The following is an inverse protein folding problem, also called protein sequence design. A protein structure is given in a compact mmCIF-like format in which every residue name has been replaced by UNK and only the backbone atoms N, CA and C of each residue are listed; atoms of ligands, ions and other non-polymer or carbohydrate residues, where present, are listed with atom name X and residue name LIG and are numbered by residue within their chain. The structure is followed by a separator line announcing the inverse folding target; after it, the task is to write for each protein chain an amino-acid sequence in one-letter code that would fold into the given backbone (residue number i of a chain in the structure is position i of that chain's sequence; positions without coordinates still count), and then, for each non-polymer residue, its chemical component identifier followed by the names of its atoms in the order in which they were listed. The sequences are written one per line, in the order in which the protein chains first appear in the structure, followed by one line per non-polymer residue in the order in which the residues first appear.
data_IF_401305675972
#
_entry.id   IF_401305675972
#
_cell.length_a   1.000
_cell.length_b   1.000
_cell.length_c   1.000
_cell.angle_alpha   90.00
_cell.angle_beta   90.00
_cell.angle_gamma   90.00
#
_symmetry.space_group_name_H-M   'P 1'
#
loop_
_entity.id
_entity.type
_entity.pdbx_description
1 polymer ?
#
# COMPACT_ATOMS: atom_id res chain seq x y z
N UNK A 1 59.67 3.63 2.01
CA UNK A 1 59.57 2.15 1.64
C UNK A 1 57.35 2.30 2.13
N UNK A 2 56.70 2.44 1.25
CA UNK A 2 55.60 2.03 1.86
C UNK A 2 55.41 0.61 2.48
N UNK A 3 54.61 -0.08 3.12
CA UNK A 3 54.64 -1.07 4.34
C UNK A 3 53.66 -2.06 3.40
N UNK A 4 54.06 -3.39 3.09
CA UNK A 4 53.40 -4.31 2.57
C UNK A 4 52.73 -4.85 3.13
N UNK A 5 51.36 -4.47 3.02
CA UNK A 5 50.47 -5.16 3.94
C UNK A 5 50.37 -7.01 3.31
N UNK A 6 50.96 -7.57 4.26
CA UNK A 6 50.69 -9.40 4.34
C UNK A 6 49.33 -9.55 4.86
N UNK A 7 48.76 -10.47 4.13
CA UNK A 7 47.52 -11.03 4.01
C UNK A 7 48.06 -12.29 4.62
N UNK A 8 47.08 -12.78 5.54
CA UNK A 8 47.16 -14.20 5.96
C UNK A 8 47.45 -15.47 5.00
N UNK A 9 46.61 -14.71 3.89
CA UNK A 9 46.69 -15.68 2.46
C UNK A 9 48.51 -15.57 1.81
N UNK A 10 49.29 -14.85 1.97
CA UNK A 10 50.50 -14.64 1.54
C UNK A 10 51.62 -14.89 1.98
N UNK A 11 50.94 -15.13 3.57
CA UNK A 11 52.03 -16.20 4.93
C UNK A 11 51.80 -17.13 5.05
N UNK A 12 50.68 -17.98 4.33
CA UNK A 12 50.40 -19.27 4.41
C UNK A 12 51.39 -19.64 3.05
N UNK A 13 51.54 -19.04 2.13
CA UNK A 13 52.24 -19.03 0.52
C UNK A 13 53.54 -19.01 0.98
N UNK A 14 54.02 -18.66 1.81
CA UNK A 14 55.27 -18.30 2.15
C UNK A 14 56.05 -18.84 2.74
N UNK A 15 55.18 -19.49 3.69
CA UNK A 15 55.48 -20.84 4.97
C UNK A 15 55.43 -21.90 4.07
N UNK A 16 54.65 -22.24 2.74
CA UNK A 16 54.66 -23.36 2.21
C UNK A 16 56.13 -23.30 0.99
N UNK A 17 56.40 -21.81 0.94
CA UNK A 17 57.19 -22.29 -0.03
C UNK A 17 58.78 -22.03 0.67
N UNK A 18 58.99 -21.64 1.59
CA UNK A 18 60.05 -22.06 2.51
C UNK A 18 60.62 -23.43 2.68
N UNK A 19 59.33 -24.18 3.12
CA UNK A 19 59.32 -25.61 4.02
C UNK A 19 59.66 -26.50 2.73
N UNK A 20 59.22 -26.16 1.61
CA UNK A 20 59.72 -27.16 0.19
C UNK A 20 60.77 -26.80 -0.47
N UNK A 21 62.02 -26.02 0.23
CA UNK A 21 63.33 -25.71 0.15
C UNK A 21 64.09 -26.93 0.80
N UNK A 22 65.06 -27.38 0.06
CA UNK A 22 65.97 -28.69 0.18
C UNK A 22 66.95 -28.43 2.02
N UNK A 23 67.01 -28.81 2.80
CA UNK A 23 66.82 -28.78 4.05
C UNK A 23 66.26 -28.10 4.83
N UNK A 24 65.15 -27.68 4.77
CA UNK A 24 64.14 -27.06 5.40
C UNK A 24 63.68 -27.23 7.07
N UNK A 25 64.31 -26.58 7.98
CA UNK A 25 63.35 -27.32 9.10
C UNK A 25 61.78 -27.04 9.57
N UNK A 26 61.11 -28.24 9.31
CA UNK A 26 59.60 -27.29 9.73
C UNK A 26 59.43 -26.89 10.91
N UNK A 27 60.02 -27.18 11.97
CA UNK A 27 59.96 -26.85 13.27
C UNK A 27 60.36 -25.26 13.67
N UNK A 28 61.67 -24.96 12.69
CA UNK A 28 61.97 -23.26 12.98
C UNK A 28 61.37 -22.58 12.38
N UNK A 29 60.84 -23.28 11.47
CA UNK A 29 60.12 -22.40 9.76
C UNK A 29 58.23 -22.09 10.80
N UNK A 30 57.96 -23.31 11.60
CA UNK A 30 56.77 -22.79 12.37
C UNK A 30 56.69 -21.90 13.33
N UNK A 31 58.17 -22.11 14.22
CA UNK A 31 58.59 -20.65 15.34
C UNK A 31 58.34 -19.42 14.46
N UNK A 32 59.30 -19.27 13.47
CA UNK A 32 59.56 -18.19 12.75
C UNK A 32 57.66 -17.72 12.35
N UNK A 33 57.20 -18.65 11.74
CA UNK A 33 55.97 -18.02 11.12
C UNK A 33 54.67 -17.93 12.82
N UNK A 34 55.23 -17.79 14.12
CA UNK A 34 54.11 -18.30 14.87
C UNK A 34 52.88 -18.97 15.36
N UNK A 35 53.35 -20.34 14.59
CA UNK A 35 52.36 -21.32 14.15
C UNK A 35 52.98 -22.45 15.24
N UNK A 36 52.09 -23.29 15.41
CA UNK A 36 52.38 -24.84 15.60
C UNK A 36 52.49 -26.04 14.16
N UNK A 37 53.62 -26.72 14.77
CA UNK A 37 53.87 -28.07 14.22
C UNK A 37 53.11 -28.71 13.28
N UNK A 38 51.65 -28.99 14.21
CA UNK A 38 50.65 -29.07 13.63
C UNK A 38 49.89 -28.56 12.29
N UNK A 39 49.57 -27.06 13.02
CA UNK A 39 49.40 -25.62 11.85
C UNK A 39 50.24 -26.05 10.69
N UNK A 40 51.44 -25.82 10.86
CA UNK A 40 52.32 -26.18 9.65
C UNK A 40 52.00 -27.45 8.69
N UNK A 41 52.28 -28.67 9.27
CA UNK A 41 51.53 -29.80 8.77
C UNK A 41 50.45 -29.84 7.94
N UNK A 42 49.67 -29.29 8.78
CA UNK A 42 48.28 -28.85 7.93
C UNK A 42 48.20 -28.57 6.49
N UNK A 43 49.38 -27.49 6.51
CA UNK A 43 48.90 -26.23 5.39
C UNK A 43 50.18 -26.83 4.37
N UNK A 44 51.20 -27.37 4.89
CA UNK A 44 51.90 -28.45 4.02
C UNK A 44 50.73 -30.05 3.09
N UNK A 45 50.11 -30.26 3.92
CA UNK A 45 49.47 -31.46 3.63
C UNK A 45 48.26 -30.99 2.11
N UNK A 46 48.09 -29.30 2.11
CA UNK A 46 46.76 -28.69 1.73
C UNK A 46 47.65 -28.55 0.26
N UNK A 47 48.49 -28.00 0.22
CA UNK A 47 49.20 -27.71 -0.75
C UNK A 47 49.92 -29.15 -1.40
N UNK A 48 50.03 -29.46 -0.99
CA UNK A 48 50.96 -31.39 -1.56
C UNK A 48 49.10 -31.51 -2.53
N UNK A 49 48.04 -31.45 -1.50
CA UNK A 49 46.99 -32.14 -2.42
C UNK A 49 46.55 -31.12 -3.48
N UNK A 50 47.18 -30.16 -4.15
CA UNK A 50 46.50 -29.37 -5.52
C UNK A 50 45.79 -28.43 -4.78
N UNK A 51 44.87 -28.15 -3.96
CA UNK A 51 43.81 -27.08 -3.08
C UNK A 51 44.48 -26.11 -3.52
N UNK A 52 43.87 -25.41 -4.69
CA UNK A 52 44.11 -23.71 -4.61
C UNK A 52 43.71 -22.91 -3.37
N UNK A 53 43.63 -23.98 -2.12
CA UNK A 53 42.97 -23.26 -1.12
C UNK A 53 44.22 -23.59 0.05
N UNK A 54 44.93 -22.49 0.22
CA UNK A 54 45.42 -21.74 1.50
C UNK A 54 44.74 -21.18 1.92
N UNK A 55 43.60 -20.52 1.54
CA UNK A 55 42.21 -20.16 1.86
C UNK A 55 41.71 -20.92 3.15
N UNK A 56 40.84 -20.44 3.76
CA UNK A 56 40.22 -21.06 5.19
C UNK A 56 39.09 -21.80 4.72
N UNK A 57 38.87 -23.02 5.04
CA UNK A 57 37.12 -24.00 4.46
C UNK A 57 36.72 -23.83 5.60
N UNK A 58 35.20 -23.33 4.96
CA UNK A 58 33.98 -22.94 5.39
C UNK A 58 34.14 -23.84 7.02
N UNK A 59 33.88 -23.65 8.06
CA UNK A 59 33.64 -24.30 9.10
C UNK A 59 32.29 -24.65 9.47
N UNK A 60 31.55 -24.47 9.00
CA UNK A 60 29.85 -24.78 8.87
C UNK A 60 29.90 -26.45 8.97
N UNK A 61 29.17 -26.84 9.75
CA UNK A 61 29.10 -28.62 9.84
C UNK A 61 28.17 -28.85 8.65
N UNK A 62 28.65 -30.20 8.06
CA UNK A 62 28.00 -30.39 6.79
C UNK A 62 26.89 -31.22 7.05
N UNK A 63 26.24 -31.84 8.25
CA UNK A 63 24.71 -31.44 8.53
C UNK A 63 24.71 -30.53 9.77
N UNK A 64 23.21 -30.58 9.58
CA UNK A 64 22.58 -29.37 10.82
C UNK A 64 21.64 -30.20 11.08
N UNK A 65 21.40 -30.53 12.79
CA UNK A 65 19.82 -31.57 12.62
C UNK A 65 18.70 -30.65 12.61
N UNK A 66 19.06 -29.20 13.02
CA UNK A 66 17.93 -27.97 13.12
C UNK A 66 17.57 -27.25 11.40
N UNK A 67 18.40 -28.21 10.26
CA UNK A 67 17.99 -27.28 9.09
C UNK A 67 16.64 -28.03 8.36
N UNK A 68 15.98 -26.80 8.06
CA UNK A 68 14.44 -27.36 7.53
C UNK A 68 14.46 -28.48 6.48
N UNK A 69 14.00 -29.52 6.32
CA UNK A 69 13.70 -30.20 5.18
C UNK A 69 13.76 -29.89 3.90
N UNK A 70 14.25 -31.01 3.15
CA UNK A 70 14.16 -30.36 1.93
C UNK A 70 12.38 -30.08 0.96
N UNK A 71 11.78 -31.26 1.59
CA UNK A 71 10.39 -30.99 0.65
C UNK A 71 10.18 -29.13 1.62
N UNK A 72 9.74 -28.98 3.02
CA UNK A 72 9.53 -27.65 3.34
C UNK A 72 9.96 -26.90 2.54
N UNK A 73 11.41 -26.83 2.51
CA UNK A 73 12.05 -25.55 1.44
C UNK A 73 11.40 -25.73 -0.07
N UNK A 74 11.61 -26.79 -0.64
CA UNK A 74 10.63 -26.52 -1.94
C UNK A 74 9.26 -25.68 -1.74
N UNK A 75 8.30 -26.41 -1.02
CA UNK A 75 6.92 -25.46 -0.58
C UNK A 75 7.13 -24.24 -0.32
N UNK A 76 8.24 -23.81 0.65
CA UNK A 76 8.49 -22.12 0.92
C UNK A 76 8.71 -21.67 -0.53
N UNK A 77 9.66 -22.17 -1.44
CA UNK A 77 10.01 -21.64 -2.59
C UNK A 77 9.06 -21.53 -3.81
N UNK A 78 8.04 -22.59 -3.78
CA UNK A 78 6.76 -22.75 -4.68
C UNK A 78 5.63 -21.82 -4.03
N UNK A 79 5.51 -21.36 -3.07
CA UNK A 79 4.26 -19.64 -2.46
C UNK A 79 5.37 -18.99 -3.21
N UNK A 80 6.84 -18.72 -2.64
CA UNK A 80 7.42 -17.94 -2.57
C UNK A 80 7.43 -17.04 -4.09
N UNK A 81 7.54 -18.14 -5.44
CA UNK A 81 7.43 -18.08 -6.77
C UNK A 81 5.86 -17.59 -7.55
N UNK A 82 4.78 -18.23 -6.41
CA UNK A 82 3.31 -17.89 -6.56
C UNK A 82 3.05 -16.26 -6.04
N UNK A 83 3.94 -15.64 -5.02
CA UNK A 83 3.78 -14.94 -4.62
C UNK A 83 4.91 -13.78 -4.27
N UNK A 84 5.41 -12.92 -5.55
CA UNK A 84 6.86 -12.55 -5.46
C UNK A 84 7.38 -11.39 -4.57
N UNK A 85 5.95 -10.58 -3.79
CA UNK A 85 6.29 -9.70 -3.25
C UNK A 85 6.03 -10.23 -1.56
N UNK A 86 5.71 -11.36 -1.18
CA UNK A 86 6.04 -11.96 0.25
C UNK A 86 7.35 -12.29 0.77
N UNK A 87 7.37 -12.00 2.06
CA UNK A 87 8.67 -11.77 2.42
C UNK A 87 8.53 -13.00 3.49
N UNK A 88 9.40 -13.56 4.42
CA UNK A 88 9.39 -14.19 5.74
C UNK A 88 7.83 -14.32 6.62
N UNK A 89 7.72 -13.56 6.69
CA UNK A 89 6.73 -13.40 7.66
C UNK A 89 5.44 -13.63 6.65
N UNK A 90 4.94 -13.44 6.02
CA UNK A 90 3.62 -13.64 5.18
C UNK A 90 4.08 -15.02 4.64
N UNK A 91 5.02 -15.08 4.43
CA UNK A 91 4.38 -16.66 3.75
C UNK A 91 4.25 -17.89 5.02
N UNK A 92 5.23 -17.13 6.43
CA UNK A 92 5.16 -18.19 7.49
C UNK A 92 3.50 -18.77 7.47
N UNK A 93 2.59 -17.41 7.43
CA UNK A 93 0.92 -17.38 7.66
C UNK A 93 0.31 -18.75 6.83
N UNK A 94 0.62 -18.80 5.60
CA UNK A 94 -0.38 -20.16 4.94
C UNK A 94 0.40 -21.27 5.02
N UNK A 95 1.45 -21.82 5.47
CA UNK A 95 2.38 -22.33 5.88
C UNK A 95 1.84 -23.07 7.02
N UNK A 96 1.89 -22.55 8.08
CA UNK A 96 1.18 -22.87 9.08
C UNK A 96 -0.73 -23.23 9.19
N UNK A 97 -1.20 -22.41 8.21
CA UNK A 97 -2.64 -22.99 7.70
C UNK A 97 -3.13 -23.93 7.37
N UNK A 98 -1.71 -24.41 6.86
CA UNK A 98 -1.93 -26.05 6.14
C UNK A 98 -1.79 -27.16 7.07
N UNK A 99 -1.82 -26.68 8.49
CA UNK A 99 -1.39 -27.57 9.54
C UNK A 99 0.02 -28.34 9.88
N UNK A 100 1.39 -27.71 9.42
CA UNK A 100 2.24 -28.62 9.49
C UNK A 100 2.51 -28.39 10.82
N UNK A 101 3.14 -28.92 11.45
CA UNK A 101 3.77 -28.92 12.82
C UNK A 101 5.12 -27.99 12.91
N UNK A 102 5.56 -28.39 12.14
CA UNK A 102 7.51 -27.82 11.98
C UNK A 102 7.38 -26.71 11.18
N UNK A 103 6.51 -25.55 10.94
CA UNK A 103 6.97 -24.41 10.03
C UNK A 103 8.08 -23.55 10.29
N UNK A 104 9.20 -23.72 9.79
CA UNK A 104 10.26 -22.77 10.39
C UNK A 104 9.99 -21.35 10.30
N UNK A 105 10.81 -20.43 11.72
CA UNK A 105 10.28 -18.98 12.08
C UNK A 105 10.37 -18.10 10.67
N UNK A 106 9.94 -17.00 10.54
CA UNK A 106 10.00 -16.22 9.35
C UNK A 106 11.57 -16.00 9.23
N UNK A 107 12.55 -15.59 10.42
CA UNK A 107 13.49 -15.20 9.76
C UNK A 107 14.20 -16.47 9.68
N UNK A 108 14.10 -17.98 9.27
CA UNK A 108 14.78 -18.81 8.88
C UNK A 108 14.12 -18.85 7.16
N UNK A 109 13.06 -18.54 7.04
CA UNK A 109 12.29 -18.41 6.05
C UNK A 109 12.73 -17.80 5.17
N UNK A 110 12.66 -16.16 5.87
CA UNK A 110 13.72 -14.95 5.21
C UNK A 110 15.29 -15.71 4.99
N UNK A 111 15.75 -16.48 5.45
CA UNK A 111 17.45 -17.18 4.90
C UNK A 111 17.03 -17.96 3.74
N UNK A 112 16.20 -18.78 4.05
CA UNK A 112 16.28 -19.51 2.43
C UNK A 112 15.81 -19.11 1.83
N UNK A 113 14.94 -17.79 1.46
CA UNK A 113 14.78 -17.20 0.54
C UNK A 113 16.16 -16.20 -0.07
N UNK A 114 16.95 -16.02 1.14
CA UNK A 114 18.19 -15.29 0.64
C UNK A 114 19.12 -15.97 -0.28
N UNK A 115 19.43 -17.25 0.52
CA UNK A 115 20.14 -18.40 0.26
C UNK A 115 19.86 -18.88 -1.44
N UNK A 116 18.52 -18.65 -2.19
CA UNK A 116 18.14 -18.79 -3.38
C UNK A 116 18.40 -17.42 -3.85
N UNK A 117 18.75 -16.41 -3.89
CA UNK A 117 18.31 -15.43 -4.35
C UNK A 117 17.16 -14.26 -4.32
N UNK A 118 16.52 -14.91 -3.92
CA UNK A 118 14.73 -14.37 -4.43
C UNK A 118 14.79 -13.30 -3.23
N UNK A 119 15.23 -12.35 -2.74
CA UNK A 119 15.18 -11.21 -1.74
C UNK A 119 15.92 -10.41 -2.88
N UNK A 120 14.93 -8.80 -2.68
CA UNK A 120 15.71 -7.81 -3.02
C UNK A 120 16.22 -7.17 -2.09
N UNK A 121 17.06 -5.78 -1.62
CA UNK A 121 17.36 -5.11 -0.46
C UNK A 121 16.28 -4.32 -0.22
N UNK A 122 15.81 -4.87 1.01
CA UNK A 122 14.96 -3.45 1.88
C UNK A 122 15.01 -2.16 2.52
N UNK A 123 14.02 -1.53 1.29
CA UNK A 123 14.08 0.12 2.01
C UNK A 123 13.96 0.34 3.43
N UNK A 124 14.62 1.53 3.36
CA UNK A 124 15.02 1.62 4.61
C UNK A 124 13.56 2.06 5.79
N UNK A 125 13.47 1.82 7.42
CA UNK A 125 12.53 1.57 7.61
C UNK A 125 12.02 3.47 7.90
N UNK A 126 10.47 3.22 7.90
CA UNK A 126 10.17 4.37 8.06
C UNK A 126 9.07 4.20 9.17
N UNK A 127 9.15 5.66 9.99
CA UNK A 127 8.26 5.66 11.30
C UNK A 127 6.75 7.14 10.74
N UNK A 128 6.27 6.19 10.97
CA UNK A 128 4.94 6.56 10.78
C UNK A 128 3.49 6.16 11.82
N UNK A 129 2.50 7.69 12.14
CA UNK A 129 1.53 7.02 13.54
C UNK A 129 0.47 6.55 12.61
N UNK A 130 0.16 5.10 13.39
CA UNK A 130 -0.91 4.74 13.05
C UNK A 130 -2.37 5.60 13.25
N UNK A 131 -3.39 5.88 12.54
CA UNK A 131 -4.35 6.15 12.61
C UNK A 131 -5.07 5.24 12.42
N UNK A 132 -6.48 4.45 12.56
CA UNK A 132 -7.82 3.73 12.12
C UNK A 132 -9.30 3.68 12.84
N UNK A 133 -10.23 3.80 11.86
CA UNK A 133 -11.10 3.46 12.59
C UNK A 133 -11.70 2.61 13.17
N UNK A 134 -12.40 2.87 14.40
CA UNK A 134 -12.93 1.75 15.49
C UNK A 134 -13.76 0.29 14.99
N UNK A 135 -14.50 0.82 13.44
CA UNK A 135 -15.62 -0.35 12.97
C UNK A 135 -15.31 -0.17 11.37
N UNK A 136 -15.61 -1.27 10.82
CA UNK A 136 -15.81 -1.13 9.22
C UNK A 136 -16.83 -0.22 9.22
N UNK A 137 -16.48 -0.11 7.40
CA UNK A 137 -17.43 1.52 6.67
C UNK A 137 -17.63 2.55 7.54
N UNK A 138 -16.80 3.31 8.54
CA UNK A 138 -16.77 3.84 9.14
C UNK A 138 -16.09 5.27 7.93
N UNK A 139 -15.22 4.66 7.82
CA UNK A 139 -14.54 5.70 6.56
C UNK A 139 -13.95 4.88 5.38
N UNK A 140 -14.13 4.86 3.90
CA UNK A 140 -13.28 4.75 3.10
C UNK A 140 -12.22 5.59 2.53
N UNK A 141 -11.11 5.00 2.21
CA UNK A 141 -10.22 5.78 1.15
C UNK A 141 -10.41 5.37 -0.15
N UNK A 142 -10.47 6.14 -0.62
CA UNK A 142 -10.47 6.35 -2.24
C UNK A 142 -9.45 7.51 -2.96
N UNK A 143 -8.88 7.16 -3.83
CA UNK A 143 -7.80 7.28 -4.81
C UNK A 143 -7.43 6.67 -5.71
N UNK A 144 -7.03 7.57 -6.56
CA UNK A 144 -6.21 6.96 -8.21
C UNK A 144 -4.98 6.89 -7.62
N UNK A 145 -4.33 5.99 -8.05
CA UNK A 145 -2.61 5.77 -8.01
C UNK A 145 -2.17 6.33 -9.31
N UNK A 146 -2.93 7.68 -9.98
CA UNK A 146 -2.26 7.95 -11.38
C UNK A 146 -1.84 6.88 -12.27
N UNK A 147 -1.57 7.28 -13.82
CA UNK A 147 -2.26 6.51 -14.51
C UNK A 147 -0.56 5.50 -14.52
N UNK A 148 -0.84 4.22 -15.59
CA UNK A 148 -0.25 3.23 -15.74
C UNK A 148 -0.13 3.25 -17.30
N UNK A 149 0.85 2.89 -18.06
CA UNK A 149 0.80 2.70 -19.31
C UNK A 149 0.09 1.03 -19.80
N UNK A 150 -0.62 0.87 -20.61
CA UNK A 150 -0.82 -0.11 -21.31
C UNK A 150 -0.49 -0.60 -22.90
N UNK A 151 -0.48 -1.56 -23.24
CA UNK A 151 0.10 -2.10 -24.66
C UNK A 151 -0.85 -0.99 -25.50
N UNK A 152 -2.20 -1.02 -25.76
CA UNK A 152 -3.17 -0.20 -25.76
C UNK A 152 -3.55 1.33 -24.97
N UNK A 153 -2.51 2.62 -25.04
CA UNK A 153 -2.92 3.79 -24.03
C UNK A 153 -2.70 3.00 -22.48
N UNK A 154 -3.62 3.72 -21.57
CA UNK A 154 -3.41 3.52 -20.42
C UNK A 154 -4.62 3.15 -19.48
N UNK A 155 -4.20 3.21 -18.29
CA UNK A 155 -5.15 2.58 -17.43
C UNK A 155 -4.94 3.47 -16.45
N UNK A 156 -6.18 3.96 -15.29
CA UNK A 156 -6.19 4.78 -14.33
C UNK A 156 -6.71 4.24 -13.23
N UNK A 157 -6.20 3.26 -12.34
CA UNK A 157 -6.48 2.69 -11.40
C UNK A 157 -7.18 3.34 -9.86
N UNK A 158 -8.25 3.07 -9.94
CA UNK A 158 -9.55 3.91 -9.20
C UNK A 158 -9.03 2.40 -7.76
N UNK A 159 -8.82 3.00 -6.72
CA UNK A 159 -9.00 1.87 -5.47
C UNK A 159 -9.81 2.72 -4.44
N UNK A 160 -10.40 1.64 -3.79
CA UNK A 160 -11.26 2.26 -2.70
C UNK A 160 -10.82 1.12 -1.64
N UNK A 161 -10.83 1.28 -0.35
CA UNK A 161 -10.09 0.52 0.82
C UNK A 161 -10.96 0.88 2.24
N UNK A 162 -11.26 -0.17 2.69
CA UNK A 162 -11.76 0.37 4.48
C UNK A 162 -11.04 0.66 5.16
N UNK A 163 -10.92 1.97 5.45
CA UNK A 163 -9.93 1.98 7.19
C UNK A 163 -9.82 1.28 7.80
N UNK A 164 -10.90 0.34 8.58
CA UNK A 164 -10.91 0.06 9.61
C UNK A 164 -10.06 -1.90 9.42
N UNK A 165 -10.90 -2.58 8.10
CA UNK A 165 -10.07 -3.71 8.05
C UNK A 165 -8.99 -3.62 6.94
N UNK A 166 -9.16 -2.69 6.18
CA UNK A 166 -7.95 -2.92 4.78
C UNK A 166 -8.51 -3.72 3.67
N UNK A 167 -9.60 -3.97 3.68
CA UNK A 167 -10.53 -4.52 2.98
C UNK A 167 -10.68 -4.05 1.74
N UNK A 168 -10.10 -4.07 0.63
CA UNK A 168 -10.04 -3.33 -0.86
C UNK A 168 -11.51 -3.67 -1.47
N UNK A 169 -12.07 -3.08 -1.51
CA UNK A 169 -13.91 -3.06 -1.35
C UNK A 169 -13.88 -2.73 -3.49
N UNK A 170 -13.14 -2.40 -4.20
CA UNK A 170 -12.63 -1.62 -5.35
C UNK A 170 -11.34 -1.83 -5.69
N UNK A 171 -11.05 -1.96 -6.94
CA UNK A 171 -9.87 -1.69 -7.67
C UNK A 171 -10.48 -1.59 -9.12
N UNK A 172 -10.45 -0.79 -9.81
CA UNK A 172 -11.18 -0.25 -11.07
C UNK A 172 -10.26 0.17 -12.13
N UNK A 173 -10.38 -0.43 -13.37
CA UNK A 173 -9.55 -0.15 -14.47
C UNK A 173 -10.04 0.89 -15.24
N UNK A 174 -9.96 2.28 -14.58
CA UNK A 174 -10.77 3.21 -15.36
C UNK A 174 -9.94 3.76 -16.58
N UNK A 175 -10.99 4.08 -17.93
CA UNK A 175 -10.51 4.67 -18.98
C UNK A 175 -9.68 5.98 -18.60
N UNK A 176 -10.46 7.14 -17.90
CA UNK A 176 -9.93 8.31 -17.67
C UNK A 176 -10.67 8.72 -15.57
N UNK A 177 -10.26 9.77 -15.78
CA UNK A 177 -10.47 10.46 -14.11
C UNK A 177 -12.09 11.30 -13.72
N UNK A 178 -12.31 11.12 -14.81
CA UNK A 178 -14.17 11.90 -15.05
C UNK A 178 -15.03 11.61 -13.71
N UNK A 179 -15.54 12.49 -13.43
CA UNK A 179 -17.08 11.91 -12.81
C UNK A 179 -18.22 11.42 -13.14
N UNK A 180 -18.47 10.85 -13.99
CA UNK A 180 -19.09 9.66 -14.57
C UNK A 180 -18.24 8.42 -14.13
N UNK A 181 -17.22 8.39 -14.71
CA UNK A 181 -16.41 7.38 -14.59
C UNK A 181 -16.11 6.56 -13.30
N UNK A 182 -16.13 7.51 -11.96
CA UNK A 182 -15.87 7.48 -10.79
C UNK A 182 -17.17 6.95 -10.27
N UNK A 183 -18.32 7.73 -10.83
CA UNK A 183 -19.74 7.47 -9.85
C UNK A 183 -20.44 6.26 -10.32
N UNK A 184 -19.84 5.62 -11.60
CA UNK A 184 -19.92 4.39 -11.90
C UNK A 184 -19.60 3.57 -11.41
N UNK A 185 -17.93 3.20 -11.07
CA UNK A 185 -17.80 2.18 -10.46
C UNK A 185 -18.24 2.25 -9.10
N UNK A 186 -18.12 3.57 -8.15
CA UNK A 186 -19.13 3.50 -7.05
C UNK A 186 -20.26 3.06 -6.51
N UNK A 187 -21.31 3.52 -7.73
CA UNK A 187 -22.56 2.44 -7.88
C UNK A 187 -22.51 1.38 -7.54
N UNK A 188 -21.67 0.69 -8.42
CA UNK A 188 -21.10 -0.97 -8.50
C UNK A 188 -20.99 -1.43 -7.07
N UNK A 189 -19.57 -0.61 -6.08
CA UNK A 189 -19.74 -0.62 -5.21
C UNK A 189 -20.53 -0.71 -4.07
N UNK A 190 -21.27 0.25 -3.91
CA UNK A 190 -22.12 0.36 -3.13
C UNK A 190 -23.19 -0.70 -3.06
N UNK A 191 -23.65 -1.08 -4.58
CA UNK A 191 -24.32 -2.24 -4.79
C UNK A 191 -23.64 -3.62 -3.73
N UNK A 192 -22.82 -3.64 -4.10
CA UNK A 192 -22.49 -5.07 -3.41
C UNK A 192 -21.91 -4.89 -2.22
N UNK A 193 -21.26 -3.64 -1.58
CA UNK A 193 -21.07 -3.33 -0.44
C UNK A 193 -21.65 -2.55 1.01
N UNK A 194 -22.85 -2.31 0.38
CA UNK A 194 -23.47 -0.96 0.91
C UNK A 194 -22.73 0.15 0.84
N UNK A 195 -23.59 1.73 1.59
CA UNK A 195 -22.93 2.57 2.10
C UNK A 195 -22.11 3.01 2.98
N UNK A 196 -20.87 3.49 3.06
CA UNK A 196 -20.03 4.19 4.21
C UNK A 196 -20.56 5.12 4.75
N UNK A 197 -20.35 5.61 5.51
CA UNK A 197 -20.44 6.97 6.62
C UNK A 197 -19.99 8.03 6.19
N UNK A 198 -18.38 7.58 5.61
CA UNK A 198 -17.72 8.47 4.44
C UNK A 198 -16.73 8.16 3.84
N UNK A 199 -16.09 8.71 2.97
CA UNK A 199 -15.55 8.82 2.15
C UNK A 199 -14.09 9.67 2.22
N UNK A 200 -12.62 9.68 2.24
CA UNK A 200 -12.02 10.15 2.31
C UNK A 200 -11.26 10.24 0.63
N UNK A 201 -11.01 11.05 0.23
CA UNK A 201 -10.01 12.13 -1.13
C UNK A 201 -9.30 13.04 -1.27
N UNK A 202 -8.36 12.81 -1.56
CA UNK A 202 -7.25 14.23 -1.67
C UNK A 202 -7.87 15.09 -2.14
N UNK A 203 -6.97 16.33 -2.11
CA UNK A 203 -7.73 17.75 -2.74
C UNK A 203 -8.22 18.22 -4.21
N UNK A 204 -7.52 17.09 -5.03
CA UNK A 204 -7.36 16.77 -6.36
C UNK A 204 -8.32 16.67 -7.30
N UNK A 205 -8.91 17.67 -8.88
CA UNK A 205 -9.49 16.61 -9.64
C UNK A 205 -9.59 15.18 -9.24
N UNK A 206 -10.75 14.40 -9.85
CA UNK A 206 -12.21 15.08 -9.70
C UNK A 206 -13.20 15.06 -8.41
N UNK A 207 -12.47 15.13 -7.14
CA UNK A 207 -12.76 14.96 -5.93
C UNK A 207 -12.92 16.67 -5.49
N UNK A 208 -12.30 18.01 -5.75
CA UNK A 208 -12.49 18.90 -5.21
C UNK A 208 -12.73 19.71 -6.60
N UNK A 209 -13.24 21.24 -6.15
CA UNK A 209 -13.41 22.39 -7.14
C UNK A 209 -11.91 23.04 -6.65
N UNK A 210 -11.36 23.19 -7.84
CA UNK A 210 -10.28 24.54 -7.92
C UNK A 210 -10.63 25.55 -7.78
N UNK A 211 -10.36 25.98 -6.26
CA UNK A 211 -10.34 27.48 -5.62
C UNK A 211 -11.25 28.89 -6.07
N UNK A 212 -12.23 27.75 -5.88
CA UNK A 212 -13.71 28.82 -5.72
C UNK A 212 -14.45 28.36 -4.28
N UNK A 213 -14.14 27.04 -3.37
CA UNK A 213 -14.70 26.75 -2.51
C UNK A 213 -16.20 26.52 -2.79
N UNK A 214 -16.82 24.98 -2.86
CA UNK A 214 -17.99 24.53 -3.25
C UNK A 214 -17.99 23.49 -3.60
N UNK A 215 -19.20 22.38 -3.35
CA UNK A 215 -19.51 21.17 -3.70
C UNK A 215 -18.98 20.53 -5.09
N UNK A 216 -18.33 19.82 -5.69
CA UNK A 216 -18.31 19.12 -6.51
C UNK A 216 -19.92 18.34 -7.00
N UNK A 217 -20.33 17.96 -8.18
CA UNK A 217 -21.62 16.85 -8.27
C UNK A 217 -21.55 15.92 -8.11
N UNK A 218 -20.14 15.25 -7.68
CA UNK A 218 -19.97 13.51 -7.17
C UNK A 218 -20.03 13.92 -5.42
N UNK A 219 -19.55 15.06 -5.29
CA UNK A 219 -19.95 15.38 -3.44
C UNK A 219 -21.38 15.43 -3.35
N UNK A 220 -21.97 16.26 -3.98
CA UNK A 220 -23.56 16.33 -3.70
C UNK A 220 -24.14 15.08 -3.97
N UNK A 221 -24.02 14.54 -4.98
CA UNK A 221 -24.38 12.86 -5.17
C UNK A 221 -24.26 12.20 -3.95
N UNK A 222 -23.02 12.06 -3.42
CA UNK A 222 -22.78 11.61 -2.31
C UNK A 222 -23.83 11.93 -0.89
N UNK A 223 -23.13 13.13 -0.72
CA UNK A 223 -24.28 13.67 0.37
C UNK A 223 -25.78 13.57 0.49
N UNK A 224 -26.68 13.45 -0.63
CA UNK A 224 -27.62 12.81 -0.99
C UNK A 224 -28.16 11.39 -0.73
N UNK A 225 -26.79 10.72 -0.84
CA UNK A 225 -26.89 9.19 -0.54
C UNK A 225 -26.59 9.28 1.19
N UNK A 226 -26.27 10.17 1.97
CA UNK A 226 -25.93 10.48 3.47
C UNK A 226 -24.93 10.08 3.36
N UNK A 227 -23.76 9.88 3.11
CA UNK A 227 -22.37 9.46 2.53
C UNK A 227 -21.79 11.13 2.77
N UNK A 228 -20.98 11.37 4.13
CA UNK A 228 -20.00 12.50 4.04
C UNK A 228 -18.84 12.47 2.99
N UNK A 229 -18.34 13.23 2.81
CA UNK A 229 -16.76 13.46 2.21
C UNK A 229 -15.98 14.36 2.56
N UNK A 230 -14.97 14.00 3.18
CA UNK A 230 -13.93 13.86 3.55
C UNK A 230 -12.53 14.83 2.99
N UNK A 231 -11.67 15.62 2.63
CA UNK A 231 -10.68 16.22 2.00
C UNK A 231 -9.17 15.73 3.18
N UNK A 232 -8.53 15.13 2.43
CA UNK A 232 -7.13 15.47 3.18
C UNK A 232 -6.62 16.48 3.76
N UNK A 233 -6.05 16.74 4.98
CA UNK A 233 -5.45 18.06 4.93
C UNK A 233 -4.22 18.78 4.24
N UNK A 234 -3.89 19.76 3.67
CA UNK A 234 -3.26 19.84 2.77
C UNK A 234 -1.90 19.71 4.22
N UNK A 235 -0.79 19.28 3.18
CA UNK A 235 0.54 18.90 3.51
C UNK A 235 0.61 18.03 5.12
N UNK A 236 -0.74 17.30 4.85
CA UNK A 236 -0.64 15.80 5.46
C UNK A 236 -0.55 14.53 5.27
N UNK A 237 0.54 13.87 4.99
CA UNK A 237 0.28 12.59 3.68
C UNK A 237 0.03 11.43 4.73
N UNK A 238 0.01 11.71 5.63
CA UNK A 238 -0.46 10.42 6.41
C UNK A 238 -1.85 10.30 6.92
N UNK A 239 -2.90 11.41 6.29
CA UNK A 239 -4.31 10.53 6.36
C UNK A 239 -4.34 9.94 5.00
N UNK A 240 -3.47 9.96 4.14
CA UNK A 240 -3.55 8.61 3.02
C UNK A 240 -2.50 7.76 3.13
N UNK A 241 -1.90 7.26 4.31
CA UNK A 241 -1.05 6.46 3.96
C UNK A 241 -1.36 5.10 3.91
N UNK A 242 -2.72 4.82 4.05
CA UNK A 242 -2.69 3.41 3.64
C UNK A 242 -3.47 2.94 2.34
N UNK A 243 -3.93 4.20 1.58
CA UNK A 243 -3.97 4.13 0.37
C UNK A 243 -2.48 4.23 -0.52
N UNK A 244 -2.01 4.87 -0.26
CA UNK A 244 -0.28 4.79 -0.78
C UNK A 244 0.35 3.39 -0.63
N UNK A 245 0.04 2.91 0.56
CA UNK A 245 0.68 1.70 0.65
C UNK A 245 -0.22 0.41 0.16
N UNK A 246 -0.94 0.77 -0.31
CA UNK A 246 -2.25 -0.21 -0.99
C UNK A 246 -1.40 -0.14 -2.41
N UNK A 247 -1.27 1.15 -2.50
CA UNK A 247 -0.73 1.03 -4.12
C UNK A 247 0.41 0.80 -4.74
N UNK A 248 1.32 1.10 -3.71
CA UNK A 248 2.54 -0.05 -3.27
C UNK A 248 2.80 -1.23 -3.67
N UNK A 249 1.75 -1.79 -2.76
CA UNK A 249 1.21 -3.20 -3.12
C UNK A 249 0.78 -3.60 -4.63
N UNK A 250 0.14 -2.92 -5.27
CA UNK A 250 -0.87 -3.22 -6.47
C UNK A 250 0.36 -3.07 -7.38
N UNK A 251 1.18 -1.88 -7.40
CA UNK A 251 2.06 -1.60 -8.19
C UNK A 251 3.44 -3.04 -8.35
N UNK A 252 3.63 -3.52 -7.02
CA UNK A 252 4.34 -4.56 -6.86
C UNK A 252 4.10 -5.75 -7.28
N UNK A 253 2.71 -6.38 -7.43
CA UNK A 253 2.02 -7.68 -7.48
C UNK A 253 1.64 -7.46 -8.92
N UNK A 254 0.51 -6.78 -9.33
CA UNK A 254 0.34 -6.38 -10.83
C UNK A 254 0.84 -5.65 -12.09
N UNK A 255 1.53 -4.57 -11.46
CA UNK A 255 2.16 -3.92 -12.87
C UNK A 255 4.10 -4.13 -13.04
N UNK A 256 4.79 -5.05 -11.58
CA UNK A 256 6.37 -5.19 -11.96
C UNK A 256 6.98 -6.27 -12.63
N UNK A 257 5.73 -7.15 -13.09
CA UNK A 257 5.85 -8.52 -13.71
C UNK A 257 5.79 -9.01 -15.05
N UNK A 258 5.00 -7.89 -15.90
CA UNK A 258 4.81 -7.34 -17.58
C UNK A 258 3.47 -6.68 -17.57
N UNK A 259 4.07 -5.86 -19.24
CA UNK A 259 2.70 -4.78 -19.45
C UNK A 259 1.83 -5.65 -19.32
N UNK A 260 0.37 -4.69 -19.02
CA UNK A 260 -1.17 -5.20 -19.29
C UNK A 260 -1.19 -4.61 -20.74
N UNK A 261 -1.66 -5.94 -21.58
CA UNK A 261 -2.77 -5.76 -22.78
C UNK A 261 -3.47 -4.19 -23.25
N UNK A 262 -4.62 -4.25 -22.66
CA UNK A 262 -6.11 -3.31 -22.19
C UNK A 262 -6.51 -3.39 -21.08
N UNK A 263 -7.37 -2.50 -20.93
CA UNK A 263 -8.91 -2.52 -19.60
C UNK A 263 -9.16 -3.63 -19.33
N UNK A 264 -9.67 -4.11 -20.17
CA UNK A 264 -10.34 -6.08 -19.55
C UNK A 264 -9.38 -6.61 -19.29
N UNK A 265 -7.84 -6.86 -19.97
CA UNK A 265 -6.67 -7.59 -19.38
C UNK A 265 -6.37 -6.59 -17.56
N UNK A 266 -6.31 -5.67 -17.69
CA UNK A 266 -6.18 -4.63 -16.21
C UNK A 266 -7.55 -5.27 -15.26
N UNK A 267 -8.46 -5.19 -15.80
CA UNK A 267 -9.51 -5.26 -14.95
C UNK A 267 -9.64 -6.83 -14.11
N UNK A 268 -9.18 -8.07 -14.82
CA UNK A 268 -9.11 -9.14 -14.63
C UNK A 268 -8.22 -9.53 -13.65
N UNK A 269 -6.83 -8.78 -13.69
CA UNK A 269 -5.72 -8.74 -12.76
C UNK A 269 -5.90 -8.26 -11.64
N UNK A 270 -6.64 -6.89 -11.39
CA UNK A 270 -7.23 -5.98 -10.61
C UNK A 270 -8.24 -7.12 -9.94
N UNK A 271 -9.09 -7.76 -10.46
CA UNK A 271 -10.07 -8.76 -9.17
C UNK A 271 -9.45 -9.54 -8.96
N UNK A 272 -8.21 -10.34 -9.47
CA UNK A 272 -7.49 -11.35 -8.80
C UNK A 272 -6.67 -11.25 -8.08
N UNK A 273 -5.95 -9.86 -7.86
CA UNK A 273 -5.00 -8.82 -7.27
C UNK A 273 -6.09 -8.94 -6.17
N UNK A 274 -7.11 -8.28 -6.14
CA UNK A 274 -8.35 -8.29 -4.62
C UNK A 274 -8.51 -9.13 -4.22
N UNK A 275 -8.78 -10.21 -4.87
CA UNK A 275 -9.20 -11.25 -4.14
C UNK A 275 -8.09 -11.99 -3.55
N UNK A 276 -6.79 -11.78 -4.15
CA UNK A 276 -5.57 -12.24 -2.84
C UNK A 276 -5.27 -11.86 -2.01
N UNK A 277 -5.18 -10.19 -2.07
CA UNK A 277 -5.46 -9.22 -1.02
C UNK A 277 -6.52 -9.24 -0.35
N UNK A 278 -7.45 -9.81 -0.05
CA UNK A 278 -8.44 -9.49 0.93
C UNK A 278 -8.56 -11.08 1.33
N UNK A 279 -8.49 -12.08 0.52
CA UNK A 279 -8.99 -13.41 1.58
C UNK A 279 -7.35 -14.42 1.99
N UNK A 280 -6.39 -13.82 0.92
CA UNK A 280 -5.02 -14.83 1.06
C UNK A 280 -4.04 -14.01 1.82
N UNK A 281 -3.63 -12.55 1.43
CA UNK A 281 -2.79 -11.86 1.80
C UNK A 281 -2.42 -11.37 3.30
N UNK A 282 -1.38 -12.16 4.55
CA UNK A 282 -1.46 -11.93 5.52
C UNK A 282 -0.94 -10.01 5.94
N UNK A 283 -1.65 -9.17 6.54
CA UNK A 283 -1.24 -8.23 6.75
C UNK A 283 -0.92 -7.62 8.00
N UNK A 284 0.15 -6.64 8.06
CA UNK A 284 1.18 -6.66 9.39
C UNK A 284 0.38 -5.86 10.49
N UNK A 285 -0.59 -4.91 9.80
CA UNK A 285 -0.94 -3.93 10.47
C UNK A 285 -2.43 -4.52 11.09
N UNK A 286 -3.08 -5.86 10.67
CA UNK A 286 -4.07 -6.49 11.69
C UNK A 286 -3.07 -8.04 12.30
N UNK A 287 -2.21 -7.33 12.26
CA UNK A 287 -1.35 -8.93 13.18
C UNK A 287 -1.68 -9.90 12.70
N UNK A 288 -1.35 -10.20 10.94
CA UNK A 288 -1.29 -10.66 10.02
C UNK A 288 -2.55 -11.29 9.76
N UNK A 289 -3.77 -11.34 9.70
CA UNK A 289 -5.01 -11.31 9.88
C UNK A 289 -5.25 -10.94 8.09
N UNK A 290 -6.41 -11.48 7.78
CA UNK A 290 -6.47 -10.90 6.41
C UNK A 290 -7.46 -10.27 6.35
N UNK A 291 -7.46 -9.26 5.36
CA UNK A 291 -8.54 -8.27 5.25
C UNK A 291 -10.31 -8.62 5.87
N UNK A 292 -9.96 -9.29 4.91
CA UNK A 292 -11.89 -10.27 4.84
C UNK A 292 -12.06 -10.58 6.63
N UNK A 293 -11.09 -11.25 7.11
CA UNK A 293 -11.43 -11.48 8.78
C UNK A 293 -11.72 -10.34 9.26
N UNK A 294 -11.94 -8.90 9.12
CA UNK A 294 -11.81 -7.91 10.14
C UNK A 294 -13.29 -7.11 9.34
N UNK A 295 -13.73 -7.32 7.85
CA UNK A 295 -14.81 -6.48 6.59
C UNK A 295 -15.83 -7.20 7.45
N UNK A 296 -17.50 -6.44 7.65
CA UNK A 296 -18.57 -6.89 7.23
C UNK A 296 -19.27 -5.73 5.69
N UNK A 297 -19.72 -6.28 5.33
CA UNK A 297 -20.47 -5.19 4.55
C UNK A 297 -21.39 -4.27 5.49
N UNK A 298 -21.32 -2.67 4.77
CA UNK A 298 -22.38 -1.89 5.41
C UNK A 298 -24.04 -2.34 5.14
N UNK A 299 -24.64 -2.57 6.97
CA UNK A 299 -25.71 -2.41 6.71
C UNK A 299 -27.06 -1.65 5.90
N UNK A 300 -26.14 0.01 5.62
CA UNK A 300 -26.98 1.23 4.51
C UNK A 300 -26.93 0.16 3.35
N UNK A 301 -27.86 0.05 2.88
CA UNK A 301 -27.92 -0.90 1.00
C UNK A 301 -27.84 0.62 0.68
N UNK A 302 -27.47 0.45 -0.88
CA UNK A 302 -27.51 1.91 -1.63
C UNK A 302 -29.21 1.94 -2.57
N UNK A 303 -29.87 2.87 -2.31
CA UNK A 303 -31.06 2.76 -3.03
C UNK A 303 -30.76 3.36 -4.76
N UNK A 304 -31.56 2.59 -5.30
CA UNK A 304 -31.58 2.65 -6.84
C UNK A 304 -31.87 3.83 -7.13
N UNK A 305 -32.99 4.53 -6.68
CA UNK A 305 -33.39 5.88 -6.68
C UNK A 305 -32.60 6.89 -5.64
N UNK A 306 -31.88 7.94 -6.24
CA UNK A 306 -31.16 8.60 -4.94
C UNK A 306 -32.33 9.17 -4.42
N UNK A 307 -32.62 10.01 -3.20
CA UNK A 307 -33.84 10.19 -2.70
C UNK A 307 -33.43 11.44 -2.61
N UNK A 308 -34.94 12.18 -2.87
CA UNK A 308 -34.97 14.04 -3.32
C UNK A 308 -34.37 14.87 -1.51
N UNK A 309 -34.11 15.64 -2.16
CA UNK A 309 -33.66 16.58 -0.93
C UNK A 309 -34.76 17.07 -0.34
N UNK A 310 -34.81 16.82 0.75
CA UNK A 310 -36.35 17.82 1.37
C UNK A 310 -36.02 18.49 2.73
N UNK A 311 -37.12 20.08 3.27
CA UNK A 311 -36.33 20.46 4.28
C UNK A 311 -37.39 20.94 4.92
N UNK A 312 -37.16 21.27 6.08
CA UNK A 312 -38.96 21.65 7.14
C UNK A 312 -39.48 22.64 6.39
N UNK A 313 -40.86 22.46 6.86
CA UNK A 313 -42.14 23.04 6.46
C UNK A 313 -41.68 24.98 6.23
N UNK A 314 -41.13 25.04 7.07
CA UNK A 314 -40.67 27.08 7.97
C UNK A 314 -39.35 27.35 7.03
N UNK A 315 -38.71 26.46 6.55
CA UNK A 315 -37.68 26.35 5.84
C UNK A 315 -37.45 27.66 4.47
N UNK A 316 -36.91 28.44 3.91
CA UNK A 316 -36.56 28.86 2.62
C UNK A 316 -35.97 28.33 2.06
N UNK A 317 -36.36 27.72 0.99
CA UNK A 317 -35.70 26.61 -0.01
C UNK A 317 -35.81 27.46 -1.60
N UNK A 318 -34.19 27.49 -2.25
CA UNK A 318 -34.41 28.11 -3.51
C UNK A 318 -33.52 26.95 -4.61
N UNK A 319 -33.84 26.59 -5.54
CA UNK A 319 -33.18 25.81 -6.68
C UNK A 319 -31.62 26.66 -6.69
N UNK A 320 -30.60 25.85 -6.61
CA UNK A 320 -29.16 26.57 -7.83
C UNK A 320 -29.70 26.62 -9.13
N UNK A 321 -29.50 27.97 -9.54
CA UNK A 321 -29.50 28.00 -11.10
C UNK A 321 -28.27 27.54 -12.19
N UNK A 322 -28.86 27.46 -13.22
CA UNK A 322 -27.10 26.95 -14.44
C UNK A 322 -25.87 27.45 -14.13
N UNK A 323 -26.05 28.64 -13.45
CA UNK A 323 -24.74 29.13 -13.36
C UNK A 323 -23.71 29.02 -11.34
N UNK A 324 -24.72 27.68 -10.81
CA UNK A 324 -24.09 27.68 -9.76
C UNK A 324 -24.34 28.49 -8.53
N UNK A 325 -25.78 29.19 -9.00
CA UNK A 325 -26.43 30.59 -8.02
C UNK A 325 -27.72 30.42 -7.38
N UNK A 326 -28.00 31.05 -6.37
CA UNK A 326 -29.43 31.01 -6.04
C UNK A 326 -29.68 33.00 -6.08
N UNK A 327 -30.63 33.14 -6.40
CA UNK A 327 -31.68 34.63 -6.26
C UNK A 327 -32.13 34.72 -4.80
N UNK A 328 -31.71 35.71 -3.59
CA UNK A 328 -32.20 35.92 -2.44
C UNK A 328 -32.15 37.60 -2.23
N UNK A 329 -33.47 37.83 -1.73
CA UNK A 329 -33.10 39.53 -1.46
C UNK A 329 -33.18 40.44 -2.49
N UNK A 330 -33.64 39.69 -3.80
CA UNK A 330 -33.25 40.24 -4.91
C UNK A 330 -31.88 40.64 -5.05
N UNK A 331 -30.64 39.59 -5.03
CA UNK A 331 -29.42 39.49 -4.98
C UNK A 331 -29.27 38.44 -5.39
N UNK A 332 -28.46 38.40 -6.41
CA UNK A 332 -27.10 36.83 -7.01
C UNK A 332 -26.59 36.25 -6.06
N UNK A 333 -26.10 35.53 -5.14
CA UNK A 333 -25.30 34.78 -4.20
C UNK A 333 -24.99 33.63 -5.44
N UNK A 334 -23.35 33.67 -5.56
CA UNK A 334 -23.06 32.50 -6.05
C UNK A 334 -22.64 30.99 -4.80
N UNK A 335 -22.61 30.16 -5.56
CA UNK A 335 -23.01 28.86 -4.09
C UNK A 335 -22.18 27.59 -4.55
N UNK A 336 -22.40 27.26 -5.40
CA UNK A 336 -21.66 26.16 -6.14
C UNK A 336 -22.05 25.41 -7.99
N UNK A 337 -21.16 25.81 -8.70
CA UNK A 337 -21.73 24.47 -10.12
C UNK A 337 -22.03 22.69 -9.76
N UNK A 338 -21.97 22.61 -8.55
CA UNK A 338 -21.77 21.33 -8.45
C UNK A 338 -22.90 20.70 -8.07
N UNK A 339 -23.82 22.27 -7.65
CA UNK A 339 -25.17 21.60 -7.33
C UNK A 339 -26.65 22.78 -8.19
N UNK A 340 -26.06 22.74 -9.12
CA UNK A 340 -26.75 23.67 -10.63
C UNK A 340 -28.32 22.10 -10.20
N UNK A 341 -29.23 22.22 -10.52
CA UNK A 341 -30.75 22.01 -10.00
C UNK A 341 -31.04 21.67 -8.75
N UNK A 342 -30.39 21.02 -8.14
CA UNK A 342 -30.54 21.51 -6.34
C UNK A 342 -31.08 22.10 -5.46
N UNK A 343 -31.87 22.20 -4.40
CA UNK A 343 -32.33 22.74 -3.99
C UNK A 343 -31.49 22.83 -2.23
N UNK A 344 -31.36 24.18 -2.09
CA UNK A 344 -30.30 24.60 -1.02
C UNK A 344 -31.55 25.32 0.38
N UNK A 345 -31.53 24.86 1.37
CA UNK A 345 -32.14 25.62 2.14
C UNK A 345 -31.54 27.12 2.88
N UNK A 346 -32.10 27.84 3.16
CA UNK A 346 -31.78 29.06 3.70
C UNK A 346 -31.78 29.37 5.23
N UNK A 347 -30.83 29.36 6.22
CA UNK A 347 -31.05 29.40 7.93
C UNK A 347 -30.08 30.56 8.00
N UNK A 348 -31.39 31.65 9.10
CA UNK A 348 -30.59 32.79 9.76
C UNK A 348 -29.98 32.19 10.84
N UNK A 349 -28.78 33.03 10.79
CA UNK A 349 -27.28 32.27 11.97
C UNK A 349 -27.56 33.09 12.87
N UNK A 350 -27.14 33.15 14.17
CA UNK A 350 -27.03 33.87 15.13
C UNK A 350 -26.45 35.16 14.83
N UNK A 351 -25.84 35.78 13.82
CA UNK A 351 -25.36 37.19 13.26
C UNK A 351 -26.85 37.64 12.60
N UNK A 352 -26.97 38.96 12.82
CA UNK A 352 -27.60 39.48 12.05
C UNK A 352 -26.98 39.93 10.54
N UNK A 353 -28.02 39.34 9.68
CA UNK A 353 -27.97 39.40 8.07
C UNK A 353 -27.03 38.56 7.74
N UNK A 354 -26.70 37.59 8.43
CA UNK A 354 -26.01 36.11 7.73
C UNK A 354 -26.62 35.35 7.29
N UNK A 355 -27.11 34.73 6.37
CA UNK A 355 -27.56 33.28 6.30
C UNK A 355 -26.41 32.11 5.83
N UNK A 356 -26.86 31.22 6.64
CA UNK A 356 -26.03 29.88 6.02
C UNK A 356 -27.14 29.06 4.90
N UNK A 357 -26.49 28.62 4.21
CA UNK A 357 -27.05 28.35 2.82
C UNK A 357 -26.51 26.48 2.99
N UNK A 358 -27.79 25.48 3.18
CA UNK A 358 -27.36 24.20 3.61
C UNK A 358 -28.18 23.50 2.22
N UNK A 359 -27.05 22.74 2.09
CA UNK A 359 -27.46 21.31 1.17
C UNK A 359 -27.26 20.10 1.72
N UNK A 360 -28.76 19.70 1.64
CA UNK A 360 -28.89 18.33 3.10
C UNK A 360 -28.62 18.37 4.31
N UNK A 361 -27.62 18.12 4.99
CA UNK A 361 -27.60 18.32 6.54
C UNK A 361 -26.06 19.32 6.35
N UNK A 362 -25.47 19.94 5.18
CA UNK A 362 -24.49 20.51 4.99
C UNK A 362 -24.35 21.97 5.27
N UNK A 363 -23.63 22.81 5.75
CA UNK A 363 -23.01 24.23 5.32
C UNK A 363 -22.73 24.25 4.37
N UNK A 364 -22.71 24.95 3.07
CA UNK A 364 -21.98 24.88 1.74
C UNK A 364 -21.74 26.24 1.06
N UNK A 365 -22.30 27.34 2.26
CA UNK A 365 -22.11 28.59 1.74
C UNK A 365 -22.47 29.31 2.54
N UNK A 366 -22.24 30.33 3.37
CA UNK A 366 -22.47 31.53 4.25
C UNK A 366 -22.84 32.96 3.37
N UNK A 367 -24.39 33.61 3.17
CA UNK A 367 -24.79 34.71 3.09
C UNK A 367 -24.33 35.55 3.74
N UNK A 368 -23.87 37.02 3.48
CA UNK A 368 -23.88 38.68 4.03
C UNK A 368 -24.72 39.50 3.47
N UNK A 369 -25.60 39.76 4.11
CA UNK A 369 -26.62 40.69 3.64
C UNK A 369 -26.23 42.39 3.37
N UNK A 370 -25.25 42.40 4.74
CA UNK A 370 -24.46 43.77 4.99
C UNK A 370 -22.77 43.48 4.25
N UNK A 371 -22.45 42.45 3.96
CA UNK A 371 -21.11 42.45 3.13
C UNK A 371 -21.22 41.57 1.82
N UNK A 372 -21.72 41.86 0.81
CA UNK A 372 -22.10 41.31 0.03
C UNK A 372 -20.75 40.92 -0.95
N UNK A 373 -19.75 41.44 -0.61
CA UNK A 373 -18.30 41.08 -1.85
C UNK A 373 -17.71 40.68 -1.33
N UNK A 374 -17.80 40.36 0.36
CA UNK A 374 -16.54 39.37 0.88
C UNK A 374 -16.63 37.90 0.75
N UNK A 375 -17.15 37.18 -0.44
CA UNK A 375 -17.06 35.92 -0.05
C UNK A 375 -15.96 35.25 -1.44
#
# INVERSE_FOLDING_TARGET
MPWQERSVMSERQEFVTFARQAGASISTLCARFGISRKTGYKWLARAAAGDHGLADRSRRPHASPAQTPPALEAQILELRVAHPSWGGRKLHHPLRATGLADVPAPSTITAILRRHGMLSPAPPPRDFRRFEHSIPNALWQMDFMGHRPLTTGRVHPLTLLDDHSRFALGVSACANEQHATVKAHLTAVFRRYGLPQAILTDNGAPWATAGMGGLTSLEAWLLRLGVETWHGRPCHPQTQGKVERFHGTLAAEVFAHRPLGNLDEAQSHFDAFRTVYNLERPHEALGHAVPASRYQPSPRPFPESVPPVTYGPDEVVRIVSVHGSISWQRRRHVISRGLVGEPVALRPTLQPAVWAVLFCHRQVATIDLDHPDEV
#
